data_IF_048800882455
#
_entry.id   IF_048800882455
#
_cell.length_a   1.000
_cell.length_b   1.000
_cell.length_c   1.000
_cell.angle_alpha   90.00
_cell.angle_beta   90.00
_cell.angle_gamma   90.00
#
_symmetry.space_group_name_H-M   'P 1'
#
loop_
_entity.id
_entity.type
_entity.pdbx_description
1 polymer ?
#
# COMPACT_ATOMS: atom_id res chain seq x y z
N UNK A 1 6.89 2.17 0.53
CA UNK A 1 6.26 3.09 -0.64
C UNK A 1 8.15 3.85 -0.91
N UNK A 2 9.12 4.09 0.54
CA UNK A 2 9.87 4.72 -0.20
C UNK A 2 11.10 4.22 -1.31
N UNK A 3 11.28 2.85 -1.12
CA UNK A 3 12.10 2.09 -2.24
C UNK A 3 11.48 2.93 -3.61
N UNK A 4 10.16 2.59 -3.89
CA UNK A 4 10.11 3.20 -4.90
C UNK A 4 10.19 4.75 -5.62
N UNK A 5 10.26 5.36 -4.47
CA UNK A 5 10.94 6.79 -4.79
C UNK A 5 12.26 6.79 -5.45
N UNK A 6 13.07 5.92 -5.12
CA UNK A 6 14.51 6.13 -6.02
C UNK A 6 14.58 4.91 -6.78
N UNK A 7 13.78 4.10 -6.94
CA UNK A 7 14.16 3.21 -7.86
C UNK A 7 12.98 2.63 -8.48
N UNK A 8 13.26 2.31 -10.25
CA UNK A 8 11.90 1.79 -11.34
C UNK A 8 11.74 0.55 -10.58
N UNK A 9 10.61 0.14 -10.66
CA UNK A 9 10.24 -1.43 -10.60
C UNK A 9 9.22 -1.11 -11.73
N UNK A 10 9.15 -2.80 -12.09
CA UNK A 10 7.77 -3.30 -12.76
C UNK A 10 6.63 -3.40 -12.26
N UNK A 11 6.49 -3.40 -10.99
CA UNK A 11 5.04 -3.37 -10.27
C UNK A 11 5.19 -3.59 -8.88
N UNK A 12 4.87 -3.13 -8.28
CA UNK A 12 4.80 -2.89 -6.39
C UNK A 12 3.33 -3.73 -6.18
N UNK A 13 3.32 -4.84 -4.50
CA UNK A 13 2.01 -4.66 -3.93
C UNK A 13 2.16 -4.20 -2.96
N UNK A 14 1.35 -3.52 -2.29
CA UNK A 14 0.79 -2.46 -1.16
C UNK A 14 -0.22 -3.36 -0.06
N UNK A 15 0.05 -3.74 1.37
CA UNK A 15 -1.05 -4.61 1.64
C UNK A 15 -0.73 -3.53 3.05
N UNK A 16 -1.96 -2.89 3.58
CA UNK A 16 -2.67 -2.05 4.75
C UNK A 16 -1.62 -0.93 5.16
N UNK A 17 -0.98 -0.25 3.55
CA UNK A 17 -0.14 0.93 3.51
C UNK A 17 -0.66 2.21 4.44
N UNK A 18 0.35 2.90 4.85
CA UNK A 18 -0.05 4.11 5.83
C UNK A 18 1.15 5.50 5.19
N UNK A 19 0.47 6.52 5.11
CA UNK A 19 0.99 8.09 5.19
C UNK A 19 1.54 8.35 6.43
N UNK A 20 1.50 8.30 7.69
CA UNK A 20 1.98 8.83 8.55
C UNK A 20 2.26 8.03 9.68
N UNK A 21 3.38 7.91 10.80
CA UNK A 21 3.67 7.34 12.08
C UNK A 21 2.30 7.07 12.80
N UNK A 22 1.09 7.90 12.65
CA UNK A 22 -0.10 7.38 13.44
C UNK A 22 0.47 8.05 14.77
N UNK A 23 1.06 8.81 15.16
CA UNK A 23 1.86 9.60 16.50
C UNK A 23 2.56 7.94 17.04
N UNK A 24 2.69 6.77 16.44
CA UNK A 24 3.70 6.07 16.81
C UNK A 24 5.02 6.58 17.33
N UNK A 25 5.71 6.23 18.27
CA UNK A 25 6.89 6.82 18.83
C UNK A 25 7.97 5.74 18.04
N UNK A 26 7.58 4.34 17.64
CA UNK A 26 8.58 3.49 17.09
C UNK A 26 8.30 3.63 15.55
N UNK A 27 7.16 3.90 14.94
CA UNK A 27 6.60 4.21 13.73
C UNK A 27 7.23 5.56 13.38
N UNK A 28 7.72 6.39 14.20
CA UNK A 28 8.44 7.79 13.71
C UNK A 28 9.64 7.59 14.24
N UNK A 29 10.31 6.40 14.80
CA UNK A 29 11.98 6.40 15.14
C UNK A 29 11.94 5.37 13.77
N UNK A 30 11.42 4.37 12.74
CA UNK A 30 11.66 4.10 11.39
C UNK A 30 12.21 4.91 10.39
N UNK A 31 12.25 6.47 10.79
CA UNK A 31 12.57 7.79 9.86
C UNK A 31 11.87 7.53 8.52
N UNK A 32 10.49 6.58 8.27
CA UNK A 32 9.86 6.74 6.82
C UNK A 32 9.10 7.89 7.20
N UNK A 33 8.73 8.24 7.65
CA UNK A 33 7.35 9.48 7.78
C UNK A 33 8.07 10.97 8.45
N UNK A 34 9.20 11.39 8.32
CA UNK A 34 10.03 11.86 8.42
C UNK A 34 10.36 13.91 7.62
N UNK A 35 8.85 13.54 6.58
CA UNK A 35 9.78 13.75 5.29
C UNK A 35 8.25 13.90 4.48
N UNK A 36 7.83 14.57 3.58
CA UNK A 36 6.39 14.31 2.65
C UNK A 36 7.64 13.49 1.89
N UNK A 37 5.91 12.74 1.15
CA UNK A 37 5.78 11.43 0.12
C UNK A 37 5.96 11.96 -0.99
N UNK A 38 6.94 11.93 -2.13
CA UNK A 38 7.25 12.23 -3.36
C UNK A 38 6.05 11.30 -4.40
N UNK A 39 5.36 11.17 -4.13
CA UNK A 39 3.83 10.48 -5.21
C UNK A 39 4.53 10.57 -6.37
N UNK A 40 5.04 11.84 -7.18
CA UNK A 40 4.93 12.07 -8.94
C UNK A 40 6.32 11.24 -8.86
N UNK A 41 7.22 10.98 -8.36
CA UNK A 41 8.35 10.05 -8.67
C UNK A 41 8.14 8.54 -8.28
N UNK A 42 7.43 8.48 -7.19
CA UNK A 42 6.53 7.29 -7.45
C UNK A 42 5.68 6.54 -8.34
N UNK A 43 5.06 7.16 -8.81
CA UNK A 43 3.94 6.79 -9.83
C UNK A 43 5.12 6.73 -11.04
N UNK A 44 5.99 7.58 -11.71
CA UNK A 44 6.60 7.59 -12.88
C UNK A 44 7.93 6.11 -12.50
N UNK A 45 8.11 5.82 -11.35
CA UNK A 45 9.00 5.10 -11.23
C UNK A 45 8.37 3.49 -10.96
N UNK A 46 7.41 3.43 -10.87
CA UNK A 46 6.32 2.14 -10.52
C UNK A 46 5.14 2.37 -11.25
N UNK A 47 4.94 1.81 -12.77
CA UNK A 47 3.77 2.30 -12.96
C UNK A 47 2.99 1.45 -13.06
N UNK A 48 2.75 0.26 -12.43
CA UNK A 48 1.94 -0.88 -12.33
C UNK A 48 1.83 -0.84 -10.61
N UNK A 49 0.80 -0.42 -9.74
CA UNK A 49 0.41 -0.27 -8.39
C UNK A 49 -0.67 -0.85 -7.68
N UNK A 50 -0.95 -2.56 -7.55
CA UNK A 50 -1.94 -3.08 -6.63
C UNK A 50 -1.86 -2.48 -5.69
N UNK A 51 -2.67 -2.13 -4.34
CA UNK A 51 -3.18 -2.00 -2.90
C UNK A 51 -4.33 -2.81 -2.53
N UNK A 52 -4.03 -3.29 -1.70
CA UNK A 52 -4.91 -4.06 -0.49
C UNK A 52 -4.97 -3.32 0.70
N UNK A 53 -6.62 -3.07 0.99
CA UNK A 53 -7.04 -1.90 1.88
C UNK A 53 -7.84 -2.93 2.90
N UNK A 54 -7.83 -3.02 4.26
CA UNK A 54 -9.40 -3.11 4.90
C UNK A 54 -9.93 -2.03 5.65
N UNK A 55 -11.33 -1.98 5.62
CA UNK A 55 -12.08 -0.76 6.55
C UNK A 55 -11.96 -1.09 7.96
N UNK A 56 -12.18 -2.02 8.33
CA UNK A 56 -11.99 -2.35 9.66
C UNK A 56 -10.38 -2.25 10.21
N UNK A 57 -9.41 -2.59 9.50
CA UNK A 57 -7.95 -2.40 10.26
C UNK A 57 -7.36 -1.43 11.24
N UNK A 58 -7.56 -2.40 12.37
CA UNK A 58 -7.66 -1.23 13.64
C UNK A 58 -6.50 -0.93 13.92
N UNK A 59 -4.79 -1.04 12.97
CA UNK A 59 -3.80 -0.35 13.41
C UNK A 59 -3.52 0.53 12.00
N UNK A 60 -4.13 0.64 10.92
CA UNK A 60 -4.14 1.46 10.19
C UNK A 60 -5.12 1.92 9.44
N UNK A 61 -5.90 2.85 9.80
CA UNK A 61 -6.82 3.82 9.52
C UNK A 61 -7.32 4.21 8.10
N UNK A 62 -8.10 3.26 7.86
CA UNK A 62 -8.41 3.10 6.36
C UNK A 62 -8.53 4.25 5.50
N UNK A 63 -9.33 5.33 5.89
CA UNK A 63 -10.12 6.68 5.55
C UNK A 63 -8.44 8.12 5.07
N UNK A 64 -8.21 7.66 6.63
CA UNK A 64 -6.85 8.98 6.66
C UNK A 64 -5.55 8.13 6.31
N UNK A 65 -5.24 6.91 6.26
CA UNK A 65 -3.96 6.70 5.50
C UNK A 65 -4.22 5.29 4.54
N UNK A 66 -4.67 4.55 4.38
CA UNK A 66 -4.61 3.73 3.55
C UNK A 66 -5.49 4.61 2.02
N UNK A 67 -6.75 4.96 2.23
CA UNK A 67 -7.13 5.49 0.98
C UNK A 67 -6.66 6.80 0.70
N UNK A 68 -5.57 7.43 1.75
CA UNK A 68 -4.80 8.64 1.20
C UNK A 68 -3.44 7.59 0.28
N UNK A 69 -3.24 6.69 0.26
CA UNK A 69 -2.09 6.24 -0.27
C UNK A 69 -2.39 5.65 -2.19
N UNK A 70 -4.02 5.26 -1.68
CA UNK A 70 -4.63 5.08 -3.00
C UNK A 70 -4.95 6.10 -4.16
N UNK A 71 -5.31 6.85 -2.96
CA UNK A 71 -5.71 8.33 -4.01
C UNK A 71 -4.13 8.97 -4.77
N UNK A 72 -3.55 9.02 -3.87
CA UNK A 72 -2.24 9.87 -4.34
C UNK A 72 -1.35 9.20 -5.11
N UNK A 73 -1.27 7.57 -5.47
CA UNK A 73 -0.71 6.83 -6.22
C UNK A 73 -1.02 6.74 -7.35
N UNK A 74 -2.90 6.66 -7.28
CA UNK A 74 -3.38 6.10 -8.20
C UNK A 74 -3.86 4.34 -8.71
N UNK A 75 -3.38 3.83 -7.73
CA UNK A 75 -3.33 2.34 -7.64
C UNK A 75 -4.41 1.77 -7.78
N UNK A 76 -4.06 0.36 -8.30
CA UNK A 76 -5.51 -0.46 -8.56
C UNK A 76 -5.88 -1.24 -6.91
N UNK A 77 -7.09 -0.58 -6.72
CA UNK A 77 -7.67 -0.89 -5.47
C UNK A 77 -8.22 -1.93 -5.21
N UNK A 78 -7.98 -2.93 -3.97
CA UNK A 78 -8.71 -4.07 -3.64
C UNK A 78 -8.90 -4.27 -2.03
N UNK A 79 -10.27 -3.46 -2.18
CA UNK A 79 -10.71 -2.95 -0.46
C UNK A 79 -11.86 -3.72 0.34
N UNK A 80 -11.43 -4.49 1.61
CA UNK A 80 -12.33 -4.97 2.06
C UNK A 80 -13.07 -4.77 2.97
N UNK A 81 -13.95 -4.91 4.04
CA UNK A 81 -14.47 -4.70 5.20
C UNK A 81 -14.09 -5.86 6.31
N UNK A 82 -13.33 -6.61 6.12
CA UNK A 82 -13.34 -7.63 6.57
C UNK A 82 -11.67 -8.35 6.97
N UNK A 83 -11.10 -7.81 6.48
CA UNK A 83 -9.44 -8.50 6.30
C UNK A 83 -8.58 -7.95 7.67
N UNK A 84 -9.19 -6.91 8.40
CA UNK A 84 -8.67 -6.78 9.73
C UNK A 84 -7.17 -5.59 8.85
N UNK A 85 -6.02 -6.15 9.66
CA UNK A 85 -4.90 -5.62 9.50
C UNK A 85 -3.97 -6.62 8.49
N UNK A 86 -4.67 -7.87 7.72
CA UNK A 86 -3.77 -8.94 7.11
C UNK A 86 -3.33 -10.06 7.68
N UNK A 87 -3.47 -10.24 9.43
CA UNK A 87 -2.70 -10.83 9.68
C UNK A 87 -2.97 -12.33 9.84
N UNK A 88 -3.92 -12.77 8.84
CA UNK A 88 -4.08 -14.36 8.61
C UNK A 88 -2.76 -15.55 8.13
N UNK A 89 -2.71 -16.40 8.97
CA UNK A 89 -1.69 -17.12 8.13
C UNK A 89 -2.13 -17.66 6.68
N UNK A 90 -3.16 -17.63 6.79
CA UNK A 90 -3.34 -18.32 5.04
C UNK A 90 -3.54 -16.60 4.85
N UNK A 91 -2.86 -16.97 3.25
CA UNK A 91 -2.90 -15.99 2.36
C UNK A 91 -4.39 -15.57 1.95
N UNK A 92 -5.24 -15.09 1.61
CA UNK A 92 -6.54 -14.78 1.15
C UNK A 92 -6.10 -14.81 -1.06
N UNK A 93 -7.27 -15.68 -0.76
CA UNK A 93 -7.33 -16.17 -2.85
C UNK A 93 -7.26 -15.07 -3.41
N UNK A 94 -7.83 -14.17 -3.08
CA UNK A 94 -8.27 -12.26 -3.94
C UNK A 94 -6.90 -11.98 -3.68
N UNK A 95 -6.04 -11.99 -2.74
CA UNK A 95 -4.58 -11.59 -3.35
C UNK A 95 -4.20 -11.78 -4.29
N UNK A 96 -4.04 -13.29 -4.80
CA UNK A 96 -3.35 -14.33 -5.21
C UNK A 96 -3.92 -13.84 -7.05
N UNK A 97 -5.55 -13.90 -6.88
CA UNK A 97 -6.08 -13.92 -8.00
C UNK A 97 -5.80 -12.44 -8.58
N UNK A 98 -5.70 -11.27 -7.80
CA UNK A 98 -5.48 -9.47 -8.20
C UNK A 98 -3.61 -9.80 -8.85
N UNK A 99 -3.04 -10.50 -7.83
CA UNK A 99 -1.79 -10.39 -8.75
C UNK A 99 -1.49 -10.86 -10.47
N UNK A 100 -1.89 -12.29 -10.22
CA UNK A 100 -2.26 -13.09 -11.41
C UNK A 100 -2.98 -11.72 -12.64
N UNK A 101 -3.80 -11.14 -12.10
CA UNK A 101 -4.69 -10.35 -12.93
C UNK A 101 -3.81 -8.97 -13.49
N UNK A 102 -3.79 -8.36 -12.64
CA UNK A 102 -3.42 -7.16 -12.69
C UNK A 102 -1.64 -6.82 -12.79
N UNK A 103 -0.81 -7.90 -12.53
CA UNK A 103 0.87 -7.98 -12.84
C UNK A 103 0.97 -8.60 -13.98
N UNK A 104 0.83 -10.21 -13.11
CA UNK A 104 1.33 -11.39 -14.26
C UNK A 104 0.77 -10.87 -15.89
N UNK A 105 -0.90 -10.80 -15.86
CA UNK A 105 -0.90 -11.13 -17.21
C UNK A 105 -0.12 -9.61 -17.83
N UNK A 106 0.10 -8.48 -17.45
CA UNK A 106 0.79 -7.37 -18.08
C UNK A 106 1.86 -7.45 -18.23
N UNK A 107 2.74 -8.55 -18.23
CA UNK A 107 3.90 -8.56 -18.25
C UNK A 107 4.42 -9.12 -19.86
#
# INVERSE_FOLDING_TARGET
>A
MRYIEKHTLHACVLVSACVTDMGDENERKSGYYNREWNWELMKRNCPIIVQFGSEDDHLVDFESEQKVVFEKLGSIPYIFQDKNHFLSYQVDHSIVQAIQNDIIKKL
#
